data_IF_247077657644
#
_entry.id   IF_247077657644
#
_cell.length_a   1.000
_cell.length_b   1.000
_cell.length_c   1.000
_cell.angle_alpha   90.00
_cell.angle_beta   90.00
_cell.angle_gamma   90.00
#
_symmetry.space_group_name_H-M   'P 1'
#
loop_
_entity.id
_entity.type
_entity.pdbx_description
1 polymer ?
#
# COMPACT_ATOMS: atom_id res chain seq x y z
N UNK A 1 27.68 -7.49 -5.92
CA UNK A 1 26.66 -7.04 -4.84
C UNK A 1 25.65 -7.38 -4.23
N UNK A 2 25.56 -8.43 -2.97
CA UNK A 2 24.25 -8.68 -3.01
C UNK A 2 23.72 -7.26 -2.21
N UNK A 3 22.42 -7.53 -2.60
CA UNK A 3 21.38 -6.52 -2.21
C UNK A 3 20.72 -7.02 -0.69
N UNK A 4 21.28 -6.60 0.13
CA UNK A 4 20.29 -7.01 1.62
C UNK A 4 19.04 -6.72 1.44
N UNK A 5 18.00 -7.58 1.29
CA UNK A 5 16.73 -7.42 1.20
C UNK A 5 15.98 -6.62 2.43
N UNK A 6 15.54 -5.47 1.87
CA UNK A 6 15.29 -5.00 2.30
C UNK A 6 14.07 -5.26 3.35
N UNK A 7 13.19 -5.33 4.60
CA UNK A 7 12.39 -5.76 5.38
C UNK A 7 11.02 -4.63 4.77
N UNK A 8 10.90 -3.32 4.79
CA UNK A 8 10.63 -2.71 4.62
C UNK A 8 10.59 -1.65 3.44
N UNK A 9 9.90 -0.35 2.92
CA UNK A 9 10.28 0.75 2.54
C UNK A 9 8.69 1.65 2.64
N UNK A 10 9.09 3.13 2.77
CA UNK A 10 7.57 3.38 2.83
C UNK A 10 7.70 4.22 1.03
N UNK A 11 6.48 4.37 0.90
CA UNK A 11 6.12 4.96 -0.58
C UNK A 11 4.65 5.68 -0.59
N UNK A 12 4.60 6.37 -1.67
CA UNK A 12 3.47 7.64 -1.98
C UNK A 12 2.89 5.86 -3.30
N UNK A 13 1.18 5.70 -2.76
CA UNK A 13 0.75 4.84 -3.31
C UNK A 13 -0.71 5.61 -3.43
N UNK A 14 -1.35 5.03 -4.39
CA UNK A 14 -2.94 5.55 -4.93
C UNK A 14 -3.77 4.35 -5.03
N UNK A 15 -4.82 5.10 -4.88
CA UNK A 15 -5.84 4.29 -5.26
C UNK A 15 -6.34 3.82 -6.68
N UNK A 16 -5.80 2.59 -7.49
CA UNK A 16 -6.02 2.53 -8.88
C UNK A 16 -7.25 2.50 -9.74
N UNK A 17 -8.47 2.43 -8.50
CA UNK A 17 -9.52 2.07 -9.23
C UNK A 17 -11.01 2.14 -8.11
N UNK A 18 -12.23 1.65 -8.46
CA UNK A 18 -13.51 2.07 -7.76
C UNK A 18 -13.65 0.72 -6.80
N UNK A 19 -12.93 -0.39 -6.67
CA UNK A 19 -12.56 -1.38 -5.71
C UNK A 19 -11.51 -1.26 -4.88
N UNK A 20 -10.65 -0.20 -5.01
CA UNK A 20 -9.84 0.17 -3.78
C UNK A 20 -8.36 -0.81 -4.01
N UNK A 21 -8.55 -1.24 -5.30
CA UNK A 21 -7.15 -2.09 -5.85
C UNK A 21 -5.65 -0.83 -6.00
N UNK A 22 -4.67 -1.23 -5.00
CA UNK A 22 -3.58 -0.27 -5.26
C UNK A 22 -2.36 -1.09 -6.43
N UNK A 23 -1.74 -0.32 -6.76
CA UNK A 23 -0.41 -0.90 -7.63
C UNK A 23 1.01 -1.02 -6.97
N UNK A 24 1.13 -1.83 -6.54
CA UNK A 24 2.69 -1.20 -5.77
C UNK A 24 3.76 -1.31 -6.71
N UNK A 25 4.45 0.29 -7.18
CA UNK A 25 5.48 0.57 -7.59
C UNK A 25 6.84 -0.52 -7.96
N UNK A 26 7.10 -0.77 -9.04
CA UNK A 26 7.99 -1.15 -9.13
C UNK A 26 9.72 -1.12 -9.04
N UNK A 27 9.99 0.16 -8.06
CA UNK A 27 11.10 0.28 -7.30
C UNK A 27 10.66 0.60 -5.75
N UNK A 28 9.63 0.09 -5.34
CA UNK A 28 9.30 -1.16 -4.12
C UNK A 28 9.01 -2.61 -4.01
N UNK A 29 8.46 -2.74 -5.05
CA UNK A 29 8.41 -4.39 -5.55
C UNK A 29 9.87 -4.80 -5.69
N UNK A 30 11.17 -4.89 -6.60
CA UNK A 30 12.24 -4.84 -6.53
C UNK A 30 12.89 -5.26 -5.01
N UNK A 31 13.42 -4.33 -4.35
CA UNK A 31 14.43 -4.18 -3.50
C UNK A 31 13.71 -5.12 -2.22
N UNK A 32 12.04 -5.21 -2.28
CA UNK A 32 11.51 -6.17 -1.14
C UNK A 32 11.34 -6.81 -1.37
N UNK A 33 11.57 -7.78 -2.58
CA UNK A 33 11.43 -9.21 -3.74
C UNK A 33 9.72 -9.39 -3.47
N UNK A 34 8.95 -8.53 -3.61
CA UNK A 34 7.41 -8.44 -3.85
C UNK A 34 6.85 -8.86 -5.30
N UNK A 35 6.43 -10.18 -5.35
CA UNK A 35 6.22 -11.10 -6.58
C UNK A 35 4.54 -10.92 -6.65
N UNK A 36 3.97 -11.44 -7.19
CA UNK A 36 2.24 -12.06 -7.27
C UNK A 36 1.92 -13.01 -6.61
N UNK A 37 1.21 -12.74 -5.81
CA UNK A 37 0.72 -13.80 -4.54
C UNK A 37 1.92 -13.52 -3.57
N UNK A 38 2.97 -12.79 -3.19
CA UNK A 38 3.24 -12.32 -2.11
C UNK A 38 2.36 -11.38 -1.00
N UNK A 39 2.64 -12.33 0.51
CA UNK A 39 2.04 -11.49 1.49
C UNK A 39 2.97 -10.61 1.81
N UNK A 40 1.70 -9.19 2.02
CA UNK A 40 2.46 -8.14 2.29
C UNK A 40 1.41 -6.97 3.13
N UNK A 41 1.76 -6.46 4.13
CA UNK A 41 1.61 -5.49 5.04
C UNK A 41 1.62 -3.85 4.18
N UNK A 42 0.43 -3.18 4.37
CA UNK A 42 0.60 -1.75 4.20
C UNK A 42 -0.07 -1.37 5.58
N UNK A 43 0.62 -0.28 6.12
CA UNK A 43 0.79 0.52 7.40
C UNK A 43 0.47 1.73 6.47
N UNK A 44 -0.92 2.26 6.66
CA UNK A 44 -1.19 3.35 5.81
C UNK A 44 -0.65 4.59 7.32
N UNK A 45 0.09 5.99 6.67
CA UNK A 45 0.64 6.42 7.42
C UNK A 45 0.05 8.34 7.29
N UNK A 46 -0.33 8.32 6.19
CA UNK A 46 -0.50 9.63 5.77
C UNK A 46 -1.89 9.27 4.76
N UNK A 47 -2.85 10.17 4.48
CA UNK A 47 -3.38 10.40 2.96
C UNK A 47 -4.05 11.99 2.99
N UNK A 48 -2.94 11.88 1.37
CA UNK A 48 -2.98 13.60 0.98
C UNK A 48 -4.69 13.36 0.00
N UNK A 49 -5.69 13.95 0.69
CA UNK A 49 -7.07 14.67 0.34
C UNK A 49 -6.47 16.31 0.57
N UNK A 50 -7.03 16.77 -0.69
CA UNK A 50 -6.66 18.16 -1.18
C UNK A 50 -7.89 18.95 0.00
N UNK A 51 -8.21 18.25 0.88
CA UNK A 51 -9.67 19.18 2.00
C UNK A 51 -9.70 18.92 3.26
N UNK A 52 -8.76 17.77 4.02
CA UNK A 52 -9.07 17.38 5.06
C UNK A 52 -7.72 17.04 5.47
N UNK A 53 -7.00 17.59 6.39
CA UNK A 53 -5.74 16.87 7.31
C UNK A 53 -6.42 15.80 8.04
N UNK A 54 -6.98 14.93 7.59
CA UNK A 54 -7.07 13.69 8.37
C UNK A 54 -6.23 12.98 9.60
N UNK A 55 -6.32 13.61 10.74
CA UNK A 55 -4.91 12.84 11.83
C UNK A 55 -4.81 11.61 12.13
N UNK A 56 -3.85 10.91 11.08
CA UNK A 56 -3.88 9.77 11.13
C UNK A 56 -3.05 8.56 12.18
N UNK A 57 -4.16 7.46 12.83
CA UNK A 57 -3.32 6.80 13.51
C UNK A 57 -2.98 5.50 12.90
N UNK A 58 -1.98 4.99 12.74
CA UNK A 58 -1.05 3.94 11.87
C UNK A 58 -2.61 3.09 11.89
N UNK A 59 -2.89 3.14 10.77
CA UNK A 59 -4.32 1.33 10.49
C UNK A 59 -3.04 0.32 9.72
N UNK A 60 -3.06 -0.43 9.72
CA UNK A 60 -2.48 -1.93 8.78
C UNK A 60 -3.30 -2.78 8.29
N UNK A 61 -2.80 -3.27 7.12
CA UNK A 61 -4.13 -4.01 6.52
C UNK A 61 -2.71 -5.07 6.10
N UNK A 62 -2.92 -6.57 6.27
CA UNK A 62 -2.38 -7.63 5.23
C UNK A 62 -2.82 -8.38 4.72
N UNK A 63 -2.59 -8.72 2.86
CA UNK A 63 -3.05 -9.52 2.45
C UNK A 63 -2.29 -10.07 1.13
N UNK A 64 -2.54 -11.02 0.56
CA UNK A 64 -1.78 -11.62 -0.58
C UNK A 64 -2.03 -10.32 -1.74
N UNK A 65 -1.32 -10.18 -2.86
CA UNK A 65 -0.96 -9.00 -4.21
C UNK A 65 -1.78 -10.58 -5.17
N UNK A 66 -2.29 -9.62 -6.05
CA UNK A 66 -3.35 -10.47 -7.05
C UNK A 66 -2.34 -11.01 -8.28
N UNK A 67 -2.94 -11.62 -9.06
CA UNK A 67 -2.31 -12.04 -10.09
C UNK A 67 -1.49 -10.99 -11.14
N UNK A 68 -2.01 -9.88 -11.23
CA UNK A 68 -1.51 -8.82 -11.04
C UNK A 68 -0.54 -7.66 -10.66
N UNK A 69 -0.01 -8.29 -9.18
CA UNK A 69 0.76 -7.40 -8.34
C UNK A 69 -0.39 -6.39 -7.82
N UNK A 70 -1.64 -6.36 -7.40
CA UNK A 70 -2.07 -5.48 -6.98
C UNK A 70 -2.44 -5.60 -5.62
N UNK A 71 -2.45 -4.65 -4.51
CA UNK A 71 -2.66 -5.12 -2.80
C UNK A 71 -4.69 -4.45 -3.01
N UNK A 72 -5.21 -4.87 -2.40
CA UNK A 72 -6.69 -5.16 -1.98
C UNK A 72 -6.65 -3.99 -0.96
N UNK A 73 -7.38 -3.10 -0.87
CA UNK A 73 -7.39 -2.41 0.77
C UNK A 73 -8.73 -2.98 1.13
N UNK A 74 -9.07 -2.83 2.19
CA UNK A 74 -10.51 -3.09 2.99
C UNK A 74 -11.74 -1.96 2.65
N UNK A 75 -13.11 -2.19 2.28
CA UNK A 75 -13.85 -1.43 2.35
C UNK A 75 -14.21 -0.43 3.54
N UNK A 76 -13.53 -0.87 4.67
CA UNK A 76 -13.26 -0.07 6.14
C UNK A 76 -12.54 0.71 6.17
N UNK A 77 -11.28 0.58 5.63
CA UNK A 77 -10.12 1.25 5.93
C UNK A 77 -10.58 2.54 4.72
N UNK A 78 -10.51 1.96 3.30
CA UNK A 78 -11.41 2.93 2.44
C UNK A 78 -11.94 3.92 2.91
N UNK A 79 -13.44 3.65 3.77
CA UNK A 79 -14.59 4.49 4.17
C UNK A 79 -13.73 5.32 5.26
N UNK A 80 -13.26 4.78 6.11
CA UNK A 80 -12.50 5.43 7.39
C UNK A 80 -11.21 6.51 7.25
N UNK A 81 -10.31 5.84 5.95
CA UNK A 81 -9.31 7.04 5.45
C UNK A 81 -10.22 7.91 4.38
N UNK A 82 -11.34 7.93 3.72
CA UNK A 82 -11.92 8.60 2.74
C UNK A 82 -11.07 8.47 1.06
N UNK A 83 -10.48 6.99 0.95
CA UNK A 83 -9.52 6.58 -0.01
C UNK A 83 -10.44 6.06 -1.24
N UNK A 84 -10.72 7.45 -2.11
CA UNK A 84 -11.74 7.20 -3.40
C UNK A 84 -10.76 6.94 -4.38
N UNK A 85 -10.84 6.34 -5.38
CA UNK A 85 -10.19 6.03 -6.74
C UNK A 85 -9.45 7.41 -7.13
N UNK A 86 -7.86 7.52 -7.43
CA UNK A 86 -7.41 8.71 -7.71
C UNK A 86 -6.70 9.05 -5.97
N UNK A 87 -7.22 8.78 -5.03
CA UNK A 87 -6.76 9.55 -3.80
C UNK A 87 -5.24 8.70 -3.65
N UNK A 88 -4.38 9.73 -3.12
CA UNK A 88 -3.04 9.34 -2.81
C UNK A 88 -2.75 9.37 -1.09
N UNK A 89 -2.10 8.27 -1.11
CA UNK A 89 -1.73 8.48 0.54
C UNK A 89 -0.14 7.18 0.44
N UNK A 90 0.65 8.23 1.91
CA UNK A 90 1.81 7.66 1.97
C UNK A 90 1.90 6.44 3.20
N UNK A 91 2.30 4.98 2.99
CA UNK A 91 2.02 4.10 3.19
C UNK A 91 3.50 3.10 3.18
N UNK A 92 3.82 2.43 4.36
CA UNK A 92 5.31 1.63 4.66
C UNK A 92 4.52 0.26 3.99
N UNK A 93 5.53 -0.38 3.02
CA UNK A 93 5.19 -1.84 2.65
C UNK A 93 6.11 -2.66 2.92
N UNK A 94 5.44 -3.54 3.54
CA UNK A 94 6.30 -4.98 3.67
C UNK A 94 6.28 -5.95 3.63
N UNK A 95 7.10 -6.98 2.86
CA UNK A 95 6.47 -8.37 2.83
C UNK A 95 7.10 -9.17 4.05
N UNK A 96 6.00 -9.93 3.80
CA UNK A 96 5.90 -11.11 5.15
C UNK A 96 6.53 -12.39 4.56
N UNK A 97 7.86 -13.07 5.08
CA UNK A 97 8.87 -14.28 4.53
C UNK A 97 7.68 -15.57 4.90
#
# INVERSE_FOLDING_TARGET
MSYESLESLECLLAISDDKGRVVIPSNIRKPLDIVSGSFVELTYLKVENRNEQAQLLPLKESNHLDTQGRFQTSSNTRKYLGLKKGAYFVAVVKKYV
#
